data_IF_174151922407
#
_entry.id   IF_174151922407
#
_cell.length_a   1.000
_cell.length_b   1.000
_cell.length_c   1.000
_cell.angle_alpha   90.00
_cell.angle_beta   90.00
_cell.angle_gamma   90.00
#
_symmetry.space_group_name_H-M   'P 1'
#
loop_
_entity.id
_entity.type
_entity.pdbx_description
1 polymer ?
#
# COMPACT_ATOMS: atom_id res chain seq x y z
N UNK A 1 9.91 23.43 -10.20
CA UNK A 1 9.37 23.97 -8.84
C UNK A 1 9.85 23.00 -7.60
N UNK A 2 10.56 23.20 -6.34
CA UNK A 2 10.98 21.82 -5.36
C UNK A 2 9.64 22.69 -4.17
N UNK A 3 9.38 22.10 -3.24
CA UNK A 3 9.21 22.86 -1.95
C UNK A 3 10.10 22.93 -1.08
N UNK A 4 9.56 24.30 -1.36
CA UNK A 4 10.81 25.33 0.00
C UNK A 4 10.97 25.01 1.59
N UNK A 5 11.97 24.99 2.10
CA UNK A 5 12.18 24.41 3.95
C UNK A 5 12.64 25.43 4.35
N UNK A 6 12.28 25.89 5.28
CA UNK A 6 12.64 27.40 5.69
C UNK A 6 12.85 26.87 7.39
N UNK A 7 14.19 27.46 8.07
CA UNK A 7 14.98 26.92 9.33
C UNK A 7 13.88 26.60 10.20
N UNK A 8 12.74 26.97 10.66
CA UNK A 8 11.35 26.83 11.69
C UNK A 8 10.17 26.22 10.84
N UNK A 9 10.10 25.65 9.78
CA UNK A 9 9.34 24.58 9.24
C UNK A 9 8.84 23.59 9.77
N UNK A 10 7.62 23.65 10.31
CA UNK A 10 6.53 22.70 11.32
C UNK A 10 6.32 21.89 9.90
N UNK A 11 6.41 19.96 9.95
CA UNK A 11 5.65 19.57 8.53
C UNK A 11 4.53 18.78 9.62
N UNK A 12 3.49 19.28 9.33
CA UNK A 12 2.37 18.10 9.99
C UNK A 12 2.17 17.11 9.30
N UNK A 13 1.78 15.99 9.87
CA UNK A 13 1.12 14.83 8.70
C UNK A 13 -0.19 14.17 9.26
N UNK A 14 -0.98 14.42 9.00
CA UNK A 14 -2.77 14.07 9.11
C UNK A 14 -2.54 12.47 8.66
N UNK A 15 -3.02 11.71 10.21
CA UNK A 15 -2.99 10.49 10.34
C UNK A 15 -4.12 10.15 11.62
N UNK A 16 -5.33 9.00 10.91
CA UNK A 16 -5.73 8.58 11.89
C UNK A 16 -5.85 8.26 13.44
N UNK A 17 -6.12 8.59 14.13
CA UNK A 17 -5.88 8.50 15.69
C UNK A 17 -6.19 6.70 16.12
N UNK A 18 -4.96 5.99 16.74
CA UNK A 18 -4.84 4.67 17.04
C UNK A 18 -6.01 3.51 15.89
N UNK A 19 -5.15 3.83 14.58
CA UNK A 19 -5.73 3.07 13.69
C UNK A 19 -4.42 2.27 13.09
N UNK A 20 -4.17 0.79 12.48
CA UNK A 20 -3.57 -0.03 11.96
C UNK A 20 -3.23 -0.37 10.99
N UNK A 21 -2.57 0.15 9.76
CA UNK A 21 -2.64 0.06 8.24
C UNK A 21 -1.27 0.59 7.91
N UNK A 22 -1.55 -0.09 6.43
CA UNK A 22 0.35 0.33 5.49
C UNK A 22 0.38 1.58 5.57
N UNK A 23 -0.77 2.57 5.37
CA UNK A 23 -0.90 3.57 5.10
C UNK A 23 -0.55 4.73 6.15
N UNK A 24 -1.20 4.21 7.13
CA UNK A 24 -0.45 5.20 8.30
C UNK A 24 0.60 4.99 9.02
N UNK A 25 1.73 3.59 8.66
CA UNK A 25 2.88 3.05 9.06
C UNK A 25 3.79 3.64 7.99
N UNK A 26 3.40 3.91 6.77
CA UNK A 26 4.14 5.16 5.84
C UNK A 26 4.39 6.42 6.25
N UNK A 27 3.36 6.82 6.50
CA UNK A 27 3.24 8.42 7.33
C UNK A 27 4.31 8.31 8.26
N UNK A 28 4.34 7.45 8.98
CA UNK A 28 4.76 7.62 10.18
C UNK A 28 6.61 7.57 9.78
N UNK A 29 7.31 6.67 8.62
CA UNK A 29 8.53 6.47 8.20
C UNK A 29 8.42 7.64 7.89
N UNK A 30 7.44 8.02 6.92
CA UNK A 30 7.80 9.65 6.22
C UNK A 30 8.06 10.73 7.62
N UNK A 31 7.49 10.77 8.46
CA UNK A 31 7.70 11.84 9.47
C UNK A 31 8.90 11.20 10.06
N UNK A 32 9.55 10.20 10.36
CA UNK A 32 11.16 9.76 10.90
C UNK A 32 11.89 10.41 10.03
N UNK A 33 11.75 9.97 9.12
CA UNK A 33 13.06 10.87 7.86
C UNK A 33 13.27 11.69 8.23
N UNK A 34 12.03 12.55 7.81
CA UNK A 34 12.55 14.43 7.94
C UNK A 34 12.86 14.72 9.50
N UNK A 35 12.24 14.02 10.55
CA UNK A 35 13.55 14.22 11.79
C UNK A 35 14.53 13.90 11.63
N UNK A 36 14.73 12.79 11.58
CA UNK A 36 16.28 11.90 11.57
C UNK A 36 17.59 12.29 10.43
N UNK A 37 16.61 12.06 9.35
CA UNK A 37 18.03 12.49 7.87
C UNK A 37 17.84 13.72 7.52
N UNK A 38 16.77 14.36 7.40
CA UNK A 38 16.43 15.83 6.58
C UNK A 38 16.51 17.09 7.92
N UNK A 39 16.33 16.87 9.29
CA UNK A 39 16.43 17.31 10.15
C UNK A 39 15.50 18.74 10.18
N UNK A 40 14.49 18.35 9.91
CA UNK A 40 13.24 19.01 9.80
C UNK A 40 12.52 18.90 11.06
N UNK A 41 11.86 19.77 11.35
CA UNK A 41 10.96 19.39 12.60
C UNK A 41 9.20 18.85 11.85
N UNK A 42 9.54 17.61 12.66
CA UNK A 42 7.89 17.12 11.53
C UNK A 42 7.20 16.36 12.98
N UNK A 43 5.55 16.70 12.79
CA UNK A 43 4.55 15.91 13.84
C UNK A 43 3.65 14.86 13.41
N UNK A 44 3.42 14.12 13.79
CA UNK A 44 1.75 13.36 13.43
C UNK A 44 0.85 14.40 13.94
N UNK A 45 -0.27 14.68 13.15
CA UNK A 45 -1.17 15.64 13.34
C UNK A 45 -2.29 14.20 13.44
N UNK A 46 -2.51 13.74 14.60
CA UNK A 46 -3.84 12.99 14.87
C UNK A 46 -5.33 13.78 14.58
N UNK A 47 -6.57 13.31 13.74
CA UNK A 47 -7.23 13.75 13.73
C UNK A 47 -8.34 12.16 14.33
N UNK A 48 -9.55 13.13 14.77
CA UNK A 48 -10.73 12.17 15.22
C UNK A 48 -9.88 11.62 16.79
N UNK A 49 -9.03 11.53 17.41
CA UNK A 49 -8.71 11.07 19.21
C UNK A 49 -9.78 11.52 19.97
N UNK A 50 -10.01 10.49 20.72
CA UNK A 50 -10.76 11.22 21.60
C UNK A 50 -9.95 10.08 22.99
N UNK A 51 -9.47 11.21 23.83
CA UNK A 51 -9.13 11.01 25.28
C UNK A 51 -9.69 10.52 26.48
N UNK A 52 -10.87 10.39 26.00
CA UNK A 52 -11.77 9.86 26.87
C UNK A 52 -12.05 8.40 26.91
N UNK A 53 -11.55 7.61 25.08
CA UNK A 53 -11.75 6.30 25.12
C UNK A 53 -10.23 5.90 24.93
N UNK A 54 -9.67 6.22 24.83
CA UNK A 54 -7.94 6.22 24.23
C UNK A 54 -6.92 6.80 25.58
N UNK A 55 -5.72 6.54 25.76
CA UNK A 55 -4.90 6.97 26.39
C UNK A 55 -3.89 8.00 25.21
N UNK A 56 -3.56 7.52 24.31
CA UNK A 56 -2.59 7.83 23.41
C UNK A 56 -3.62 7.71 22.23
N UNK A 57 -2.70 8.45 21.02
CA UNK A 57 -3.10 8.24 19.63
C UNK A 57 -2.82 8.05 19.16
N UNK A 58 -1.63 7.49 19.11
CA UNK A 58 -0.22 6.25 18.65
C UNK A 58 -0.93 5.23 18.52
N UNK A 59 -0.78 4.48 18.11
CA UNK A 59 -0.88 3.15 18.05
C UNK A 59 0.15 2.25 17.89
N UNK A 60 0.28 0.99 18.89
CA UNK A 60 1.39 0.64 19.37
C UNK A 60 2.26 0.06 18.23
N UNK A 61 1.91 -0.42 17.59
CA UNK A 61 2.94 -0.88 15.99
C UNK A 61 3.61 0.38 15.13
N UNK A 62 3.47 1.77 16.01
CA UNK A 62 3.83 3.04 15.12
C UNK A 62 4.91 3.09 16.53
N UNK A 63 5.06 3.16 17.89
CA UNK A 63 5.58 3.74 18.63
C UNK A 63 7.14 3.91 18.48
N UNK A 64 7.81 2.36 18.06
CA UNK A 64 9.58 2.24 17.65
C UNK A 64 9.48 3.72 16.35
N UNK A 65 8.83 3.82 15.26
CA UNK A 65 8.95 5.57 15.19
C UNK A 65 9.40 6.80 15.77
N UNK A 66 8.71 6.95 17.15
CA UNK A 66 9.16 7.86 17.94
C UNK A 66 8.96 9.23 17.39
N UNK A 67 8.16 9.73 16.83
CA UNK A 67 7.36 10.80 16.12
C UNK A 67 6.35 11.05 16.93
N UNK A 68 7.19 12.71 17.23
CA UNK A 68 6.30 13.72 18.51
C UNK A 68 4.70 14.09 17.35
N UNK A 69 3.54 14.30 18.40
CA UNK A 69 2.43 14.19 17.64
C UNK A 69 1.65 15.55 18.32
N UNK A 70 0.61 15.87 17.22
CA UNK A 70 -0.21 16.72 18.05
C UNK A 70 -1.49 16.41 17.62
N UNK A 71 -2.60 16.70 17.86
CA UNK A 71 -4.24 16.62 17.94
C UNK A 71 -4.87 17.70 17.37
N UNK A 72 -4.41 18.63 17.04
CA UNK A 72 -4.39 20.35 16.79
C UNK A 72 -3.43 21.17 16.47
N UNK A 73 -3.13 22.04 15.29
CA UNK A 73 -2.44 22.51 14.63
C UNK A 73 -2.75 24.05 15.10
N UNK A 74 -2.14 24.50 15.99
CA UNK A 74 -2.33 25.71 16.81
C UNK A 74 -2.55 26.97 15.74
N UNK A 75 -3.25 27.76 15.68
CA UNK A 75 -3.95 29.25 14.66
C UNK A 75 -2.38 29.83 14.66
N UNK A 76 -1.76 30.20 15.36
CA UNK A 76 -0.27 30.47 14.80
C UNK A 76 0.81 30.12 13.85
N UNK A 77 0.35 28.37 14.01
CA UNK A 77 1.10 27.76 13.01
C UNK A 77 0.42 27.67 11.69
N UNK A 78 -0.68 28.10 11.29
CA UNK A 78 -1.74 28.12 10.00
C UNK A 78 -0.62 29.49 9.44
N UNK A 79 0.63 29.19 8.65
CA UNK A 79 1.30 30.26 8.15
C UNK A 79 1.65 29.96 7.26
N UNK A 80 2.06 30.49 6.10
CA UNK A 80 2.94 30.33 4.81
C UNK A 80 4.59 29.39 5.08
N UNK A 81 4.73 29.16 6.12
CA UNK A 81 6.31 28.99 6.74
C UNK A 81 6.04 27.38 6.93
N UNK A 82 4.79 26.68 7.61
CA UNK A 82 4.70 25.83 8.07
C UNK A 82 3.64 24.96 6.83
N UNK A 83 3.85 23.57 6.68
CA UNK A 83 3.50 22.37 5.91
C UNK A 83 2.13 21.53 6.65
N UNK A 84 1.41 21.66 6.33
CA UNK A 84 0.37 20.48 6.17
C UNK A 84 0.38 19.49 5.23
N UNK A 85 0.69 17.99 5.28
CA UNK A 85 0.63 17.09 4.34
C UNK A 85 -0.49 16.15 5.10
N UNK A 86 -1.63 15.81 3.50
CA UNK A 86 -2.90 14.71 4.02
C UNK A 86 -2.90 13.75 2.95
N UNK A 87 -3.03 12.50 3.32
CA UNK A 87 -3.03 11.52 2.41
C UNK A 87 -4.96 11.37 1.49
N UNK A 88 -5.25 10.66 0.62
CA UNK A 88 -5.78 11.07 -0.47
C UNK A 88 -7.29 10.67 0.03
N UNK A 89 -7.14 10.87 1.39
CA UNK A 89 -9.02 10.42 1.65
C UNK A 89 -10.02 11.22 2.63
N UNK A 90 -11.23 11.19 1.72
CA UNK A 90 -12.03 12.42 1.51
C UNK A 90 -12.00 13.03 3.04
N UNK A 91 -11.53 12.11 4.39
CA UNK A 91 -11.92 12.74 5.36
C UNK A 91 -10.54 13.91 5.73
N UNK A 92 -9.57 13.81 5.39
CA UNK A 92 -8.22 13.93 5.20
C UNK A 92 -8.01 14.76 4.38
N UNK A 93 -8.83 14.92 3.20
CA UNK A 93 -8.69 16.16 2.30
C UNK A 93 -9.98 16.85 2.82
N UNK A 94 -10.83 16.58 4.07
CA UNK A 94 -11.65 17.94 4.62
C UNK A 94 -10.60 18.59 5.42
N UNK A 95 -9.78 18.19 6.14
CA UNK A 95 -8.56 18.92 6.56
C UNK A 95 -8.00 20.04 6.41
N UNK A 96 -7.97 20.22 4.98
CA UNK A 96 -7.04 21.59 4.07
C UNK A 96 -8.27 22.58 4.02
N UNK A 97 -9.54 22.06 4.38
CA UNK A 97 -10.38 23.74 3.78
C UNK A 97 -9.99 24.45 5.43
N UNK A 98 -9.87 23.68 7.02
CA UNK A 98 -9.31 24.03 8.03
C UNK A 98 -8.71 25.18 8.17
N UNK A 99 -7.31 25.53 7.40
CA UNK A 99 -6.44 26.09 7.75
C UNK A 99 -6.35 27.21 6.45
N UNK A 100 -6.40 28.20 6.08
CA UNK A 100 -6.02 29.39 5.26
C UNK A 100 -4.43 29.13 4.45
N UNK A 101 -4.08 29.86 5.19
CA UNK A 101 -2.80 30.31 4.74
C UNK A 101 -1.33 28.84 5.05
N UNK A 102 -1.44 27.64 5.34
CA UNK A 102 -0.68 26.93 5.64
C UNK A 102 -0.38 26.32 4.13
N UNK A 103 0.82 25.99 3.70
CA UNK A 103 1.37 25.14 2.83
C UNK A 103 0.98 23.83 2.81
N UNK A 104 -0.29 23.27 1.74
CA UNK A 104 -0.54 21.92 1.64
C UNK A 104 -0.33 21.19 0.60
N UNK A 105 -0.03 20.13 1.17
CA UNK A 105 0.72 18.75 0.34
C UNK A 105 -0.40 17.50 0.06
N UNK A 106 -1.28 17.08 -0.67
CA UNK A 106 -1.82 16.05 -1.12
C UNK A 106 -1.01 14.66 -1.40
N UNK A 107 -0.42 14.01 -0.48
CA UNK A 107 -0.06 12.75 -0.66
C UNK A 107 -0.92 11.08 -1.51
N UNK A 108 -0.83 11.06 -2.61
CA UNK A 108 -1.26 9.96 -3.07
C UNK A 108 -0.79 8.79 -2.78
N UNK A 109 -0.95 7.89 -1.86
CA UNK A 109 -0.93 6.53 -1.21
C UNK A 109 -1.31 5.38 -2.22
N UNK A 110 -2.37 5.77 -2.62
CA UNK A 110 -3.23 4.80 -3.36
C UNK A 110 -4.35 5.89 -4.47
N UNK A 111 -4.38 5.31 -6.05
CA UNK A 111 -5.15 5.93 -6.48
C UNK A 111 -6.97 5.39 -6.29
N UNK A 112 -6.51 3.89 -6.01
CA UNK A 112 -7.97 3.46 -5.56
C UNK A 112 -8.81 3.89 -4.42
N UNK A 113 -8.08 4.17 -3.60
CA UNK A 113 -8.33 4.45 -1.83
C UNK A 113 -9.33 5.87 -2.12
N UNK A 114 -8.54 6.66 -3.06
CA UNK A 114 -9.12 8.16 -3.43
C UNK A 114 -10.62 8.15 -4.21
N UNK A 115 -10.56 7.13 -5.19
CA UNK A 115 -11.90 6.82 -6.02
C UNK A 115 -13.29 5.87 -4.77
N UNK A 116 -12.48 5.11 -3.79
CA UNK A 116 -13.42 4.06 -3.05
C UNK A 116 -14.00 5.33 -1.89
N UNK A 117 -12.87 6.23 -1.31
CA UNK A 117 -13.85 7.42 -0.68
C UNK A 117 -14.57 8.30 -1.29
N UNK A 118 -14.59 7.96 -1.94
CA UNK A 118 -16.00 8.79 -3.25
C UNK A 118 -17.06 8.50 -3.32
N UNK A 119 -17.00 7.50 -3.39
CA UNK A 119 -18.25 6.25 -3.24
C UNK A 119 -19.29 6.54 -2.25
N UNK A 120 -20.52 6.83 -2.70
CA UNK A 120 -21.88 7.00 -1.58
C UNK A 120 -22.21 6.05 -1.70
N UNK A 121 -23.26 5.67 -0.94
CA UNK A 121 -24.21 4.29 0.15
C UNK A 121 -25.35 4.29 -0.99
N UNK A 122 -25.98 5.30 -2.01
CA UNK A 122 -25.80 4.92 -3.56
C UNK A 122 -25.80 4.08 -4.17
N UNK A 123 -24.59 3.97 -4.33
CA UNK A 123 -23.48 3.30 -5.56
C UNK A 123 -23.37 2.21 -4.93
N UNK A 124 -23.69 1.47 -3.43
CA UNK A 124 -23.61 0.56 -2.93
C UNK A 124 -24.80 -0.11 -3.15
N UNK A 125 -25.87 0.62 -3.13
CA UNK A 125 -27.07 0.31 -3.18
C UNK A 125 -27.53 -0.50 -4.98
N UNK A 126 -27.10 -0.34 -5.57
CA UNK A 126 -26.92 -0.33 -7.16
C UNK A 126 -26.15 -1.69 -7.43
N UNK A 127 -25.59 -2.05 -6.82
CA UNK A 127 -24.61 -3.36 -6.99
C UNK A 127 -24.99 -4.47 -5.94
N UNK A 128 -25.37 -3.90 -4.97
CA UNK A 128 -26.16 -4.80 -3.77
C UNK A 128 -27.11 -5.45 -4.18
N UNK A 129 -28.40 -4.41 -5.40
CA UNK A 129 -29.57 -5.14 -5.78
C UNK A 129 -29.36 -6.22 -6.72
N UNK A 130 -28.67 -5.46 -7.62
CA UNK A 130 -27.49 -6.81 -9.01
C UNK A 130 -26.99 -7.79 -8.57
N UNK A 131 -27.06 -7.67 -7.05
CA UNK A 131 -26.13 -9.30 -6.93
C UNK A 131 -27.55 -9.91 -5.97
N UNK A 132 -28.40 -9.69 -5.16
CA UNK A 132 -29.31 -9.84 -4.88
C UNK A 132 -30.42 -10.97 -5.96
N UNK A 133 -31.02 -10.19 -7.25
CA UNK A 133 -31.79 -10.46 -7.78
C UNK A 133 -30.79 -11.80 -8.64
N UNK A 134 -29.70 -11.86 -8.92
CA UNK A 134 -29.03 -12.32 -9.78
C UNK A 134 -28.82 -13.70 -9.00
N UNK A 135 -28.53 -14.13 -7.61
CA UNK A 135 -28.81 -14.81 -6.72
C UNK A 135 -29.89 -16.21 -6.53
N UNK A 136 -31.19 -15.27 -6.66
CA UNK A 136 -32.56 -15.63 -7.09
C UNK A 136 -32.88 -16.52 -8.22
N UNK A 137 -31.63 -16.40 -9.54
CA UNK A 137 -32.45 -16.81 -11.07
C UNK A 137 -30.99 -17.82 -10.78
N UNK A 138 -30.23 -17.81 -10.58
CA UNK A 138 -29.14 -18.75 -11.01
C UNK A 138 -28.36 -19.84 -9.71
N UNK A 139 -29.02 -19.50 -8.82
CA UNK A 139 -28.47 -20.22 -7.42
C UNK A 139 -27.12 -20.29 -7.28
N UNK A 140 -26.20 -19.57 -7.90
CA UNK A 140 -24.82 -19.03 -7.78
C UNK A 140 -24.70 -17.47 -7.46
N UNK A 141 -24.10 -16.26 -7.04
CA UNK A 141 -23.42 -15.28 -7.18
C UNK A 141 -23.31 -15.49 -8.41
N UNK A 142 -23.83 -14.39 -9.61
CA UNK A 142 -23.05 -14.46 -11.42
C UNK A 142 -22.55 -13.75 -11.41
N UNK A 143 -22.02 -12.53 -10.26
CA UNK A 143 -20.81 -11.80 -10.29
C UNK A 143 -19.85 -11.79 -8.91
N UNK A 144 -19.30 -12.44 -9.32
CA UNK A 144 -17.85 -11.96 -8.50
C UNK A 144 -17.08 -10.83 -8.66
N UNK A 145 -18.48 -9.86 -7.85
CA UNK A 145 -17.58 -8.32 -8.30
C UNK A 145 -16.56 -8.24 -6.90
N UNK A 146 -15.70 -8.56 -7.95
CA UNK A 146 -14.51 -8.02 -7.18
C UNK A 146 -14.03 -6.04 -7.05
N UNK A 147 -15.24 -5.84 -6.49
CA UNK A 147 -15.29 -4.26 -5.92
C UNK A 147 -13.48 -3.31 -6.05
N UNK A 148 -12.60 -4.38 -6.31
CA UNK A 148 -11.00 -4.27 -6.89
C UNK A 148 -10.53 -4.28 -8.19
N UNK A 149 -11.56 -4.62 -8.70
CA UNK A 149 -11.52 -4.61 -10.60
C UNK A 149 -10.11 -3.05 -11.35
N UNK A 150 -9.94 -3.46 -12.30
CA UNK A 150 -10.22 -2.21 -13.17
C UNK A 150 -11.49 -1.33 -13.56
N UNK A 151 -12.23 -2.59 -14.10
CA UNK A 151 -13.57 -2.51 -14.64
C UNK A 151 -14.04 -0.86 -13.77
N UNK A 152 -13.90 -2.01 -12.36
CA UNK A 152 -14.57 -0.73 -11.09
C UNK A 152 -13.82 0.47 -11.34
N UNK A 153 -13.01 0.76 -11.38
CA UNK A 153 -11.73 2.28 -11.05
C UNK A 153 -12.16 2.85 -11.72
N UNK A 154 -12.21 2.20 -13.37
CA UNK A 154 -12.60 2.74 -14.49
C UNK A 154 -14.22 4.05 -14.04
N UNK A 155 -15.21 2.88 -14.20
CA UNK A 155 -16.57 3.27 -13.77
C UNK A 155 -16.60 4.27 -13.04
N UNK A 156 -15.37 4.27 -11.34
CA UNK A 156 -14.99 5.01 -11.12
C UNK A 156 -15.01 6.32 -11.28
N UNK A 157 -13.79 6.66 -12.02
CA UNK A 157 -13.57 7.69 -12.78
C UNK A 157 -13.57 8.14 -13.54
N UNK A 158 -14.43 7.47 -14.29
CA UNK A 158 -15.44 8.50 -15.23
C UNK A 158 -16.68 9.18 -14.44
N UNK A 159 -17.08 8.75 -13.36
CA UNK A 159 -18.14 9.97 -12.48
C UNK A 159 -17.17 10.44 -11.49
N UNK A 160 -16.34 10.15 -11.46
CA UNK A 160 -15.64 11.22 -9.97
C UNK A 160 -14.85 11.69 -10.59
N UNK A 161 -14.52 12.44 -11.83
CA UNK A 161 -13.21 13.11 -12.36
C UNK A 161 -12.29 14.17 -11.49
N UNK A 162 -11.27 13.39 -10.96
CA UNK A 162 -10.23 14.04 -9.95
C UNK A 162 -10.41 15.57 -9.84
N UNK A 163 -10.09 16.10 -11.25
CA UNK A 163 -9.41 17.17 -12.01
C UNK A 163 -10.44 17.88 -11.68
N UNK A 164 -11.98 17.84 -10.75
CA UNK A 164 -12.79 18.94 -10.79
C UNK A 164 -13.06 18.55 -9.35
N UNK A 165 -12.63 17.89 -8.40
CA UNK A 165 -12.62 17.88 -6.89
C UNK A 165 -12.29 19.29 -6.34
N UNK A 166 -13.32 19.43 -5.62
CA UNK A 166 -12.61 20.73 -5.29
C UNK A 166 -11.39 21.18 -4.02
N UNK A 167 -11.84 19.97 -3.44
CA UNK A 167 -11.02 19.68 -2.03
C UNK A 167 -9.08 19.23 -2.51
N UNK A 168 -9.26 18.63 -4.07
CA UNK A 168 -7.83 18.21 -3.96
C UNK A 168 -7.23 20.06 -5.20
N UNK A 169 -7.86 20.94 -5.17
CA UNK A 169 -7.67 22.24 -5.89
C UNK A 169 -6.98 23.24 -4.40
N UNK A 170 -7.32 22.84 -3.32
CA UNK A 170 -6.50 23.43 -1.96
C UNK A 170 -5.13 22.94 -1.58
N UNK A 171 -4.73 21.60 -2.60
CA UNK A 171 -3.37 22.04 -2.49
C UNK A 171 -2.42 22.65 -3.05
N UNK A 172 -1.18 22.99 -3.03
CA UNK A 172 0.07 23.67 -3.07
C UNK A 172 0.73 22.88 -3.66
N UNK A 173 0.99 21.09 -3.33
CA UNK A 173 1.68 20.48 -3.70
C UNK A 173 1.12 19.60 -3.79
N UNK A 174 1.43 18.36 -4.59
CA UNK A 174 0.92 16.80 -5.31
C UNK A 174 1.98 15.88 -4.93
N UNK A 175 2.21 14.85 -4.27
CA UNK A 175 3.14 13.72 -4.04
C UNK A 175 2.33 12.30 -4.36
N UNK A 176 3.06 11.46 -5.17
CA UNK A 176 2.83 10.09 -5.21
C UNK A 176 3.65 9.34 -4.65
N UNK A 177 3.35 8.01 -4.23
CA UNK A 177 4.53 7.03 -3.73
C UNK A 177 4.16 5.97 -4.75
N UNK A 178 3.36 6.11 -5.80
CA UNK A 178 3.68 4.93 -6.86
C UNK A 178 3.70 5.82 -8.26
N UNK A 179 4.72 4.91 -9.35
CA UNK A 179 4.63 5.54 -10.50
C UNK A 179 3.27 5.11 -11.35
N UNK A 180 2.25 4.15 -10.45
CA UNK A 180 1.01 4.24 -11.67
C UNK A 180 0.16 5.59 -10.66
N UNK A 181 0.16 5.94 -9.54
CA UNK A 181 -0.30 7.28 -8.70
C UNK A 181 0.42 8.32 -9.94
N UNK A 182 1.52 8.15 -10.01
CA UNK A 182 2.33 9.64 -10.74
C UNK A 182 1.42 9.42 -12.02
N UNK A 183 1.36 8.45 -12.89
CA UNK A 183 1.05 8.50 -13.70
C UNK A 183 -0.50 8.92 -13.81
N UNK A 184 -1.14 8.21 -12.93
CA UNK A 184 -2.71 8.66 -12.88
C UNK A 184 -3.39 9.79 -12.69
N UNK A 185 -2.28 10.77 -11.60
CA UNK A 185 -2.83 12.27 -11.56
C UNK A 185 -2.00 13.19 -11.55
N UNK A 186 -1.75 12.92 -13.25
CA UNK A 186 -0.76 13.50 -13.80
C UNK A 186 -0.77 15.11 -14.21
N UNK A 187 -2.31 15.25 -14.18
CA UNK A 187 -2.48 16.53 -14.45
C UNK A 187 -2.74 17.65 -13.20
N UNK A 188 -2.51 17.39 -12.25
CA UNK A 188 -2.44 17.89 -10.90
C UNK A 188 -1.02 18.17 -11.18
N UNK A 189 -0.61 19.65 -10.58
CA UNK A 189 0.57 20.18 -10.72
C UNK A 189 1.26 21.20 -9.96
N UNK A 190 2.30 21.51 -9.00
CA UNK A 190 3.67 20.21 -9.16
C UNK A 190 2.85 18.85 -8.83
N UNK A 191 3.72 17.60 -9.35
CA UNK A 191 3.55 16.47 -8.60
C UNK A 191 4.63 15.71 -8.15
N UNK A 192 5.24 15.47 -7.09
CA UNK A 192 6.81 14.72 -7.23
C UNK A 192 6.08 13.60 -6.78
N UNK A 193 7.48 12.57 -7.31
CA UNK A 193 7.23 11.19 -7.23
C UNK A 193 8.10 10.77 -5.66
N UNK A 194 8.00 10.11 -5.06
CA UNK A 194 8.05 9.69 -3.81
C UNK A 194 7.92 8.35 -3.34
N UNK A 195 8.90 7.19 -4.29
CA UNK A 195 8.97 5.89 -4.54
C UNK A 195 8.70 5.15 -3.25
N UNK A 196 7.76 4.49 -2.75
CA UNK A 196 8.04 3.72 -1.42
C UNK A 196 8.28 2.39 -1.46
N UNK A 197 10.09 2.25 -1.07
CA UNK A 197 10.23 0.98 -1.06
C UNK A 197 10.73 0.21 0.55
N UNK A 198 10.00 0.84 1.29
CA UNK A 198 10.09 0.92 2.62
C UNK A 198 9.33 -0.34 3.37
N UNK A 199 9.86 -0.89 4.36
CA UNK A 199 9.87 -1.79 5.15
C UNK A 199 10.09 -1.67 6.45
N UNK A 200 9.51 -2.70 7.43
CA UNK A 200 9.76 -2.06 9.26
C UNK A 200 10.88 -2.46 8.70
N UNK A 201 11.80 -2.08 10.25
CA UNK A 201 12.97 -1.83 10.41
C UNK A 201 13.41 -3.75 10.53
N UNK A 202 12.83 -4.11 11.45
CA UNK A 202 12.22 -5.50 11.86
C UNK A 202 12.90 -6.50 10.41
N UNK A 203 12.14 -6.36 9.80
CA UNK A 203 12.54 -7.16 8.32
C UNK A 203 13.99 -6.94 8.07
N UNK A 204 14.75 -6.00 7.95
CA UNK A 204 15.64 -5.59 7.58
C UNK A 204 17.16 -5.72 8.64
N UNK A 205 16.69 -5.78 9.67
CA UNK A 205 16.95 -6.67 11.11
C UNK A 205 17.50 -8.10 10.46
N UNK A 206 16.42 -8.67 10.06
CA UNK A 206 16.15 -10.07 10.39
C UNK A 206 16.94 -10.39 8.93
N UNK A 207 17.25 -9.69 7.85
CA UNK A 207 17.96 -10.02 6.59
C UNK A 207 19.33 -10.18 7.04
N UNK A 208 19.90 -9.26 7.78
CA UNK A 208 21.18 -9.39 8.27
C UNK A 208 21.86 -10.85 8.82
N UNK A 209 20.53 -11.40 9.18
CA UNK A 209 20.76 -13.03 9.81
C UNK A 209 20.18 -14.24 9.42
N UNK A 210 19.88 -14.09 8.13
CA UNK A 210 19.49 -14.56 7.63
C UNK A 210 20.02 -15.78 6.62
N UNK A 211 20.19 -17.29 7.26
CA UNK A 211 20.45 -18.44 6.83
C UNK A 211 20.02 -18.73 5.47
N UNK A 212 20.67 -18.29 4.35
CA UNK A 212 19.68 -19.52 3.40
C UNK A 212 19.08 -20.86 3.46
N UNK A 213 20.26 -21.65 3.87
CA UNK A 213 20.08 -23.20 4.04
C UNK A 213 19.23 -23.45 4.80
N UNK A 214 18.16 -22.24 5.94
CA UNK A 214 16.80 -22.82 6.55
C UNK A 214 15.64 -22.75 5.59
N UNK A 215 15.51 -22.01 4.81
CA UNK A 215 14.64 -22.55 3.16
C UNK A 215 14.10 -23.88 2.85
N UNK A 216 12.81 -23.40 2.12
CA UNK A 216 12.28 -24.61 2.21
C UNK A 216 11.21 -24.24 0.74
N UNK A 217 10.95 -25.58 0.48
CA UNK A 217 10.15 -25.66 -1.11
C UNK A 217 9.11 -25.55 -0.04
N UNK A 218 8.07 -24.35 0.14
CA UNK A 218 6.96 -23.69 0.39
C UNK A 218 6.61 -22.33 -0.27
N UNK A 219 5.09 -22.13 -0.71
CA UNK A 219 5.31 -21.23 -0.89
C UNK A 219 3.95 -20.40 0.01
N UNK A 220 4.84 -18.80 0.21
CA UNK A 220 4.36 -18.25 1.51
C UNK A 220 3.32 -17.39 0.27
N UNK A 221 1.83 -16.63 0.69
CA UNK A 221 0.96 -16.14 0.12
C UNK A 221 -0.26 -15.15 1.32
N UNK A 222 -0.53 -14.44 0.69
CA UNK A 222 -1.36 -13.23 0.69
C UNK A 222 -3.15 -13.77 0.42
N UNK A 223 -3.64 -14.19 1.49
CA UNK A 223 -5.34 -14.65 1.42
C UNK A 223 -6.16 -13.33 1.37
N UNK A 224 -5.82 -12.57 1.52
CA UNK A 224 -6.98 -10.72 2.04
C UNK A 224 -7.48 -10.41 0.59
N UNK A 225 -5.93 -10.86 -0.67
CA UNK A 225 -6.63 -10.35 -1.92
C UNK A 225 -6.59 -11.17 -2.48
N UNK A 226 -7.13 -11.19 -4.10
CA UNK A 226 -6.98 -12.39 -4.92
C UNK A 226 -7.24 -13.56 -4.81
N UNK A 227 -7.97 -14.30 -3.32
CA UNK A 227 -7.97 -15.52 -2.95
C UNK A 227 -8.74 -16.35 -4.04
N UNK A 228 -9.51 -16.00 -4.42
CA UNK A 228 -10.59 -16.79 -5.87
C UNK A 228 -9.67 -17.41 -6.50
N UNK A 229 -8.59 -16.58 -7.32
CA UNK A 229 -7.55 -16.89 -8.02
C UNK A 229 -6.18 -17.70 -7.47
N UNK A 230 -5.88 -17.29 -6.09
CA UNK A 230 -5.04 -17.69 -5.65
C UNK A 230 -5.31 -19.42 -5.27
N UNK A 231 -6.80 -19.55 -4.94
CA UNK A 231 -7.24 -20.65 -4.34
C UNK A 231 -7.02 -21.97 -5.25
N UNK A 232 -7.02 -21.32 -6.79
CA UNK A 232 -7.17 -22.03 -8.04
C UNK A 232 -5.80 -22.95 -8.07
N UNK A 233 -4.76 -21.57 -8.00
CA UNK A 233 -3.63 -22.15 -7.92
C UNK A 233 -3.22 -23.62 -6.91
N UNK A 234 -4.04 -23.31 -5.62
CA UNK A 234 -3.41 -24.21 -4.58
C UNK A 234 -4.52 -25.31 -4.97
N UNK A 235 -4.87 -25.33 -5.58
CA UNK A 235 -6.33 -27.08 -6.04
C UNK A 235 -5.35 -27.72 -7.43
N UNK A 236 -4.47 -26.82 -8.36
CA UNK A 236 -3.51 -27.32 -9.36
C UNK A 236 -2.23 -27.86 -8.90
N UNK A 237 -1.66 -26.94 -7.93
CA UNK A 237 -0.56 -27.19 -7.77
C UNK A 237 -0.08 -28.35 -6.45
N UNK A 238 -0.25 -30.22 -7.07
CA UNK A 238 -0.07 -31.43 -6.51
C UNK A 238 1.55 -31.30 -5.72
N UNK A 239 1.61 -31.29 -4.57
CA UNK A 239 2.67 -31.35 -3.71
C UNK A 239 3.32 -30.29 -3.35
N UNK A 240 2.87 -29.05 -3.89
CA UNK A 240 3.73 -27.87 -3.12
C UNK A 240 2.73 -27.55 -2.03
N UNK A 241 3.71 -27.21 -1.10
CA UNK A 241 2.77 -26.61 -0.04
C UNK A 241 3.19 -25.36 0.16
N UNK A 242 1.48 -24.22 0.51
CA UNK A 242 1.06 -23.22 0.73
C UNK A 242 1.39 -23.00 1.83
N UNK A 243 1.26 -21.56 1.93
CA UNK A 243 1.43 -21.40 3.56
C UNK A 243 0.68 -19.98 3.61
N UNK A 244 -0.48 -19.77 4.32
CA UNK A 244 -0.99 -18.69 4.49
C UNK A 244 -0.68 -17.70 5.33
N UNK A 245 -0.32 -16.09 4.87
CA UNK A 245 -0.25 -15.30 5.83
C UNK A 245 -1.34 -13.91 5.88
N UNK A 246 -2.12 -15.00 7.39
CA UNK A 246 -3.86 -14.41 7.77
C UNK A 246 -3.62 -14.26 9.56
N UNK A 247 -3.86 -13.33 9.39
CA UNK A 247 -4.47 -13.23 11.20
C UNK A 247 -2.66 -13.04 11.93
N UNK A 248 -1.45 -13.01 11.09
CA UNK A 248 -0.24 -13.09 12.43
C UNK A 248 0.22 -11.71 12.81
N UNK A 249 0.91 -12.12 13.81
CA UNK A 249 2.03 -10.87 14.23
C UNK A 249 2.79 -10.63 13.43
N UNK A 250 3.81 -9.50 13.34
CA UNK A 250 4.57 -9.53 12.27
C UNK A 250 6.13 -10.58 12.58
N UNK A 251 6.43 -10.58 13.73
CA UNK A 251 7.18 -12.07 14.04
C UNK A 251 7.11 -13.19 13.41
N UNK A 252 5.69 -13.72 13.38
CA UNK A 252 4.88 -14.80 12.64
C UNK A 252 5.09 -15.15 11.04
N UNK A 253 4.67 -13.51 10.50
CA UNK A 253 5.28 -13.22 9.11
C UNK A 253 6.43 -13.53 8.87
N UNK A 254 7.33 -12.56 9.57
CA UNK A 254 8.97 -12.72 9.48
C UNK A 254 9.16 -14.36 9.02
N UNK A 255 9.16 -15.21 10.55
CA UNK A 255 8.98 -16.29 10.77
C UNK A 255 8.58 -17.06 9.05
N UNK A 256 7.51 -17.08 9.11
CA UNK A 256 7.19 -17.62 7.64
C UNK A 256 8.06 -17.14 6.30
N UNK A 257 8.50 -16.23 6.25
CA UNK A 257 9.26 -15.70 5.17
C UNK A 257 11.06 -15.95 5.29
N UNK A 258 11.07 -16.27 6.39
CA UNK A 258 12.42 -16.79 6.36
C UNK A 258 12.57 -17.88 5.84
N UNK A 259 11.62 -18.61 6.43
CA UNK A 259 11.49 -20.15 5.57
C UNK A 259 11.04 -20.46 4.72
N UNK A 260 10.47 -20.07 3.68
CA UNK A 260 9.75 -19.95 2.22
C UNK A 260 10.76 -19.61 1.01
N UNK A 261 10.53 -20.36 0.14
CA UNK A 261 11.90 -20.00 -0.72
C UNK A 261 11.08 -19.09 -1.71
N UNK A 262 9.50 -19.20 -2.10
CA UNK A 262 8.82 -18.75 -3.17
C UNK A 262 7.72 -17.83 -2.07
N UNK A 263 6.99 -16.29 -2.56
CA UNK A 263 6.16 -15.75 -2.19
C UNK A 263 5.15 -15.45 -3.34
N UNK A 264 3.93 -15.86 -3.47
CA UNK A 264 2.96 -15.22 -4.14
C UNK A 264 1.63 -14.47 -3.49
N UNK A 265 1.88 -13.16 -4.55
CA UNK A 265 0.29 -12.15 -4.36
C UNK A 265 -0.38 -11.90 -5.66
N UNK A 266 -1.24 -12.37 -5.82
CA UNK A 266 -2.24 -12.17 -6.78
C UNK A 266 -3.32 -11.53 -6.71
N UNK A 267 -3.35 -10.82 -5.71
CA UNK A 267 -4.54 -9.55 -5.04
C UNK A 267 -4.07 -8.32 -5.87
N UNK A 268 -4.92 -7.34 -5.58
CA UNK A 268 -5.07 -5.98 -6.36
C UNK A 268 -4.34 -5.04 -5.43
N UNK A 269 -3.30 -4.38 -6.02
CA UNK A 269 -2.38 -3.82 -5.57
C UNK A 269 -2.45 -2.08 -5.58
N UNK A 270 -3.47 -1.46 -4.62
CA UNK A 270 -3.65 0.02 -4.78
C UNK A 270 -2.73 1.07 -4.75
N UNK A 271 -1.80 0.78 -4.30
CA UNK A 271 -0.28 1.68 -4.16
C UNK A 271 0.64 0.45 -4.05
N UNK A 272 1.86 0.30 -3.58
CA UNK A 272 3.32 -0.44 -3.85
C UNK A 272 2.47 -1.15 -2.31
N UNK A 273 2.82 -2.45 -2.71
CA UNK A 273 2.37 -3.48 -1.54
C UNK A 273 3.57 -4.00 -0.60
N UNK A 274 2.97 -3.88 0.74
CA UNK A 274 4.00 -4.06 1.94
C UNK A 274 4.99 -5.48 1.59
N UNK A 275 3.93 -6.50 1.78
CA UNK A 275 4.50 -8.10 1.84
C UNK A 275 5.31 -8.31 0.66
N UNK A 276 4.91 -8.13 -0.51
CA UNK A 276 6.47 -8.10 -1.44
C UNK A 276 7.26 -7.84 -1.54
N UNK A 277 7.86 -6.46 -0.76
CA UNK A 277 8.87 -6.03 -0.14
C UNK A 277 9.43 -7.21 1.16
N UNK A 278 8.55 -6.79 2.01
CA UNK A 278 8.85 -8.29 3.12
C UNK A 278 9.01 -9.21 2.68
N UNK A 279 9.31 -10.16 1.57
CA UNK A 279 9.26 -11.14 1.23
C UNK A 279 10.47 -11.07 0.41
N UNK A 280 10.61 -9.91 -0.78
CA UNK A 280 11.88 -10.16 -1.46
C UNK A 280 13.10 -10.13 -0.38
N UNK A 281 13.12 -8.83 0.75
CA UNK A 281 14.45 -8.28 1.71
C UNK A 281 14.52 -9.71 2.59
N UNK A 282 13.73 -10.69 2.94
CA UNK A 282 13.68 -11.69 3.35
C UNK A 282 14.11 -13.18 2.08
N UNK A 283 14.77 -12.89 1.09
CA UNK A 283 15.27 -13.54 0.31
C UNK A 283 14.38 -14.86 -0.96
N UNK A 284 12.56 -14.25 -0.58
CA UNK A 284 11.95 -15.17 -1.11
C UNK A 284 12.37 -14.55 -2.75
N UNK A 285 11.94 -15.76 -3.46
CA UNK A 285 11.35 -15.18 -5.21
C UNK A 285 9.95 -14.78 -4.63
N UNK A 286 9.52 -13.62 -5.68
CA UNK A 286 7.89 -12.81 -5.64
C UNK A 286 7.61 -13.11 -6.75
N UNK A 287 6.46 -13.59 -6.85
CA UNK A 287 6.09 -14.13 -8.01
C UNK A 287 4.83 -12.93 -7.90
N UNK A 288 4.26 -12.36 -8.73
CA UNK A 288 2.92 -11.22 -8.51
C UNK A 288 1.76 -11.50 -9.81
N UNK A 289 0.61 -11.36 -9.74
CA UNK A 289 -0.13 -10.76 -10.43
C UNK A 289 0.23 -9.54 -11.10
N UNK A 290 -0.41 -8.59 -12.47
CA UNK A 290 -0.24 -7.48 -12.59
C UNK A 290 -1.69 -6.24 -12.37
N UNK A 291 -2.19 -6.34 -11.20
CA UNK A 291 -3.43 -5.84 -11.11
C UNK A 291 -3.05 -4.15 -10.22
N UNK A 292 -3.41 -3.14 -10.72
CA UNK A 292 -3.51 -1.96 -10.16
C UNK A 292 -1.62 -1.90 -10.17
N UNK A 293 -1.17 -1.32 -9.24
CA UNK A 293 0.12 -1.24 -8.92
C UNK A 293 1.38 -2.29 -9.25
N UNK A 294 1.30 -3.39 -9.18
CA UNK A 294 1.71 -4.63 -9.58
C UNK A 294 1.90 -4.70 -10.77
N UNK A 295 1.65 -4.23 -11.92
CA UNK A 295 1.59 -4.11 -13.24
C UNK A 295 3.09 -3.01 -13.64
N UNK A 296 2.97 -2.30 -13.00
CA UNK A 296 4.71 -1.60 -13.18
C UNK A 296 5.70 -1.99 -12.11
N UNK A 297 6.60 -1.61 -13.09
CA UNK A 297 8.94 -2.39 -12.78
C UNK A 297 8.51 -1.60 -11.70
N UNK A 298 8.51 0.11 -11.87
CA UNK A 298 8.74 1.40 -10.50
C UNK A 298 8.07 0.88 -9.23
N UNK A 299 7.03 0.16 -9.31
CA UNK A 299 6.22 -0.04 -7.98
C UNK A 299 6.62 -1.36 -7.83
N UNK A 300 6.65 -2.33 -8.26
CA UNK A 300 7.32 -3.57 -7.65
C UNK A 300 8.13 -4.33 -9.15
N UNK A 301 9.66 -4.15 -8.55
CA UNK A 301 10.82 -4.68 -9.74
C UNK A 301 11.40 -5.94 -9.54
N UNK A 302 10.19 -6.49 -9.68
CA UNK A 302 10.00 -8.15 -10.46
C UNK A 302 10.07 -7.85 -11.88
N UNK A 303 10.81 -8.87 -12.54
CA UNK A 303 11.17 -9.01 -14.21
C UNK A 303 9.81 -9.75 -14.30
N UNK A 304 9.69 -9.24 -15.58
CA UNK A 304 8.48 -9.59 -16.21
C UNK A 304 7.74 -11.48 -16.40
N UNK A 305 8.76 -11.83 -16.09
CA UNK A 305 8.85 -13.49 -15.81
C UNK A 305 8.55 -14.05 -14.64
N UNK A 306 8.41 -12.64 -13.71
CA UNK A 306 7.19 -13.16 -12.68
C UNK A 306 5.73 -12.59 -12.30
N UNK A 307 5.37 -12.49 -13.36
CA UNK A 307 4.35 -11.19 -13.33
C UNK A 307 3.31 -11.92 -14.63
N UNK A 308 2.28 -12.17 -13.44
CA UNK A 308 1.40 -13.54 -14.20
C UNK A 308 -0.27 -12.38 -14.43
N UNK A 309 -1.01 -12.58 -15.64
CA UNK A 309 -1.89 -12.23 -15.25
C UNK A 309 -3.11 -12.90 -14.39
N UNK A 310 -4.10 -12.91 -13.81
CA UNK A 310 -5.15 -13.12 -12.90
C UNK A 310 -6.15 -14.67 -13.84
N UNK A 311 -5.49 -14.93 -14.50
CA UNK A 311 -6.14 -15.71 -15.79
C UNK A 311 -5.84 -17.67 -15.48
N UNK A 312 -6.93 -18.26 -15.79
CA UNK A 312 -6.81 -19.47 -15.37
C UNK A 312 -5.97 -20.22 -15.99
N UNK A 313 -5.46 -20.01 -17.49
CA UNK A 313 -4.72 -20.29 -18.36
C UNK A 313 -3.36 -20.35 -18.17
N UNK A 314 -3.36 -18.75 -17.44
CA UNK A 314 -1.80 -18.92 -16.86
C UNK A 314 -1.40 -19.45 -15.50
N UNK A 315 -2.48 -20.34 -14.93
CA UNK A 315 -1.99 -21.47 -14.25
C UNK A 315 -1.25 -22.30 -13.80
N UNK A 316 -0.89 -23.05 -14.98
CA UNK A 316 0.26 -23.84 -15.20
C UNK A 316 1.12 -23.27 -14.97
N UNK A 317 1.76 -22.15 -15.76
CA UNK A 317 2.94 -21.10 -15.74
C UNK A 317 3.34 -21.05 -14.79
N UNK A 318 3.19 -20.33 -13.71
CA UNK A 318 2.56 -20.07 -12.46
C UNK A 318 2.96 -21.32 -11.66
N UNK A 319 2.80 -22.77 -12.03
CA UNK A 319 2.90 -23.48 -10.98
C UNK A 319 4.72 -23.54 -11.71
N UNK A 320 5.03 -23.80 -13.34
CA UNK A 320 6.04 -23.81 -13.24
C UNK A 320 7.14 -22.94 -13.05
N UNK A 321 6.97 -21.67 -12.84
CA UNK A 321 8.02 -20.93 -12.23
C UNK A 321 7.71 -21.12 -10.38
N UNK A 322 6.73 -21.72 -9.94
CA UNK A 322 6.82 -22.28 -8.62
C UNK A 322 8.11 -23.09 -8.44
N UNK A 323 7.71 -23.97 -9.38
CA UNK A 323 8.89 -25.11 -9.29
C UNK A 323 10.28 -24.90 -9.58
N UNK A 324 10.58 -23.89 -10.53
CA UNK A 324 11.71 -23.01 -10.96
C UNK A 324 12.75 -22.53 -10.22
N UNK A 325 11.70 -21.98 -9.03
CA UNK A 325 11.89 -21.06 -8.25
C UNK A 325 12.88 -22.31 -6.96
N UNK A 326 12.12 -23.24 -6.98
CA UNK A 326 12.30 -24.14 -5.70
C UNK A 326 13.44 -25.08 -6.09
N UNK A 327 13.65 -25.36 -6.82
CA UNK A 327 14.58 -26.42 -8.08
C UNK A 327 15.91 -25.68 -8.07
N UNK A 328 15.95 -24.25 -8.65
CA UNK A 328 16.96 -23.69 -9.30
C UNK A 328 17.36 -22.17 -8.22
N UNK A 329 16.45 -22.37 -6.65
CA UNK A 329 16.66 -21.26 -5.64
C UNK A 329 17.60 -20.16 -5.94
N UNK A 330 18.65 -20.71 -5.47
CA UNK A 330 20.39 -19.82 -5.64
C UNK A 330 20.30 -18.84 -6.84
N UNK A 331 20.09 -19.47 -7.81
CA UNK A 331 20.10 -18.59 -9.22
C UNK A 331 18.91 -17.61 -9.56
N UNK A 332 17.59 -18.33 -9.44
CA UNK A 332 16.73 -17.30 -8.97
C UNK A 332 16.09 -16.42 -8.21
N UNK A 333 16.64 -16.62 -7.00
CA UNK A 333 17.03 -15.23 -6.24
C UNK A 333 17.84 -14.22 -6.50
N UNK A 334 18.81 -14.51 -7.55
CA UNK A 334 19.31 -13.22 -7.86
C UNK A 334 18.85 -12.17 -8.98
N UNK A 335 17.81 -12.74 -9.31
CA UNK A 335 16.89 -11.53 -10.17
C UNK A 335 15.88 -10.60 -9.11
N UNK A 336 15.83 -10.82 -8.08
CA UNK A 336 15.45 -9.96 -6.82
C UNK A 336 16.37 -9.17 -6.60
N UNK A 337 17.52 -9.14 -7.01
CA UNK A 337 19.05 -8.60 -6.44
C UNK A 337 18.13 -6.87 -6.37
N UNK A 338 18.19 -6.37 -7.15
CA UNK A 338 17.85 -4.91 -7.65
C UNK A 338 16.39 -4.72 -6.32
N UNK A 339 15.54 -5.31 -6.67
CA UNK A 339 14.59 -5.53 -5.57
C UNK A 339 14.98 -5.11 -3.83
N UNK A 340 15.96 -6.06 -3.64
CA UNK A 340 16.62 -5.87 -2.10
C UNK A 340 17.29 -4.77 -2.01
N UNK A 341 18.09 -4.50 -3.15
CA UNK A 341 18.59 -3.34 -2.77
C UNK A 341 18.28 -1.50 -2.88
N UNK A 342 17.48 -1.75 -3.30
CA UNK A 342 16.44 -0.25 -3.38
C UNK A 342 15.24 -0.38 -1.87
N UNK A 343 15.06 -1.07 -1.45
CA UNK A 343 14.36 -1.03 0.06
C UNK A 343 15.19 -1.43 1.06
#
# INVERSE_FOLDING_TARGET
MSVEIYPDTKIYIACPANFATGGPELLHQLAHHFINDLKVEAFMYYYNFNGNKLKTPVHPEYEMYNVPYVTQILERDDNTENILIVYEGRKELSLLSRYENIRKIIYFVSVDNYYFEQVTKKDFFITRAINKISKIIIKKPLIDFDITSQEVLDKLAEKYDYRKDPLLKLANFYMSNSYRGLKWFSDLKPMYYLPDYYVNIRFIEESYALNLNSKKNIVAYNPKKGYLFTKKIIEFADGIKFIPIRNMMRKDVINILKKAKVYIDFGHFPGPERIPKEAAILGCCVITGKRGSAAFYEDVPVTAEYKFEDKEENIPKIIDKIKDCFENFEERRKDFEYYRQII
#
